data_IF_417271147947
#
_entry.id   IF_417271147947
#
_cell.length_a   1.000
_cell.length_b   1.000
_cell.length_c   1.000
_cell.angle_alpha   90.00
_cell.angle_beta   90.00
_cell.angle_gamma   90.00
#
_symmetry.space_group_name_H-M   'P 1'
#
loop_
_entity.id
_entity.type
_entity.pdbx_description
1 polymer ?
#
# COMPACT_ATOMS: atom_id res chain seq x y z
N UNK A 1 -0.52 -17.37 -10.46
CA UNK A 1 -0.77 -18.80 -10.00
C UNK A 1 -1.71 -19.51 -10.73
N UNK A 2 -3.06 -19.02 -10.98
CA UNK A 2 -3.98 -19.91 -11.57
C UNK A 2 -3.63 -20.49 -12.94
N UNK A 3 -3.07 -19.37 -14.11
CA UNK A 3 -2.67 -19.47 -15.27
C UNK A 3 -1.64 -20.89 -15.05
N UNK A 4 -0.33 -20.52 -14.23
CA UNK A 4 0.47 -21.70 -14.01
C UNK A 4 -0.10 -22.84 -13.65
N UNK A 5 -0.89 -23.20 -12.65
CA UNK A 5 -1.76 -24.29 -12.41
C UNK A 5 -2.20 -25.06 -13.69
N UNK A 6 -3.15 -24.52 -13.97
CA UNK A 6 -3.69 -24.94 -15.42
C UNK A 6 -2.83 -25.48 -16.39
N UNK A 7 -2.01 -24.73 -16.37
CA UNK A 7 -0.88 -25.17 -17.79
C UNK A 7 -0.22 -25.89 -17.42
N UNK A 8 0.19 -26.57 -16.06
CA UNK A 8 1.24 -27.59 -15.67
C UNK A 8 0.37 -29.03 -15.53
N UNK A 9 -0.93 -28.32 -15.04
CA UNK A 9 -2.38 -29.34 -15.22
C UNK A 9 -2.17 -30.14 -16.36
N UNK A 10 -2.71 -29.44 -17.39
CA UNK A 10 -2.61 -29.89 -19.15
C UNK A 10 -0.99 -30.57 -19.42
N UNK A 11 -0.11 -29.97 -19.02
CA UNK A 11 0.63 -30.42 -20.03
C UNK A 11 1.46 -31.69 -19.30
N UNK A 12 0.56 -31.96 -18.07
CA UNK A 12 1.44 -33.45 -17.42
C UNK A 12 -0.04 -34.20 -17.22
N UNK A 13 -1.13 -33.81 -17.40
CA UNK A 13 -1.95 -34.59 -17.62
C UNK A 13 -2.23 -35.72 -17.17
N UNK A 14 -1.07 -36.70 -18.75
CA UNK A 14 -0.71 -37.87 -18.42
C UNK A 14 0.31 -38.53 -17.89
N UNK A 15 0.13 -37.78 -16.78
CA UNK A 15 1.36 -38.90 -15.75
C UNK A 15 0.99 -38.34 -14.13
N UNK A 16 -0.26 -38.83 -13.67
CA UNK A 16 -0.78 -38.69 -12.41
C UNK A 16 0.24 -39.18 -11.30
N UNK A 17 0.78 -38.18 -10.38
CA UNK A 17 1.99 -38.32 -9.25
C UNK A 17 1.25 -37.76 -7.66
N UNK A 18 1.83 -39.14 -7.13
CA UNK A 18 1.25 -38.72 -5.06
C UNK A 18 1.88 -37.69 -4.50
N UNK A 19 3.57 -37.39 -5.43
CA UNK A 19 3.98 -36.29 -4.42
C UNK A 19 3.21 -34.71 -5.10
N UNK A 20 2.98 -34.49 -6.80
CA UNK A 20 2.48 -33.09 -6.92
C UNK A 20 0.78 -33.39 -6.44
N UNK A 21 0.05 -34.39 -5.90
CA UNK A 21 -0.97 -34.23 -5.40
C UNK A 21 -0.64 -33.46 -3.85
N UNK A 22 -0.44 -34.12 -2.92
CA UNK A 22 0.42 -33.83 -1.77
C UNK A 22 0.85 -32.09 -1.79
N UNK A 23 1.44 -31.82 -2.61
CA UNK A 23 1.90 -30.49 -2.89
C UNK A 23 0.65 -29.30 -3.68
N UNK A 24 -0.04 -29.89 -4.54
CA UNK A 24 -1.12 -29.02 -4.59
C UNK A 24 -2.07 -28.85 -3.67
N UNK A 25 -2.34 -29.68 -3.01
CA UNK A 25 -3.13 -29.76 -1.93
C UNK A 25 -2.68 -29.26 -0.81
N UNK A 26 -1.24 -28.72 -0.57
CA UNK A 26 -0.61 -28.28 0.18
C UNK A 26 -0.98 -26.77 -0.01
N UNK A 27 -0.80 -26.11 -1.57
CA UNK A 27 -0.79 -25.12 -1.85
C UNK A 27 -2.40 -24.43 -2.17
N UNK A 28 -3.39 -25.81 -2.49
CA UNK A 28 -4.93 -25.17 -2.18
C UNK A 28 -5.26 -24.30 -0.64
N UNK A 29 -4.95 -25.49 0.16
CA UNK A 29 -4.84 -25.08 1.80
C UNK A 29 -4.26 -23.30 2.18
N UNK A 30 -3.15 -23.20 1.37
CA UNK A 30 -2.15 -22.15 1.19
C UNK A 30 -2.84 -20.75 0.89
N UNK A 31 -3.77 -20.64 -0.46
CA UNK A 31 -4.62 -20.00 -1.12
C UNK A 31 -5.74 -20.11 -0.35
N UNK A 32 -6.13 -21.04 0.47
CA UNK A 32 -7.77 -20.69 0.71
C UNK A 32 -7.32 -19.77 2.75
N UNK A 33 -6.10 -19.56 2.94
CA UNK A 33 -6.13 -19.03 4.07
C UNK A 33 -5.42 -17.72 3.14
N UNK A 34 -5.30 -17.51 2.74
CA UNK A 34 -4.69 -16.02 1.84
C UNK A 34 -6.49 -15.30 1.04
N UNK A 35 -6.87 -16.33 0.78
CA UNK A 35 -8.35 -16.06 1.00
C UNK A 35 -9.05 -15.51 1.92
N UNK A 36 -9.15 -15.88 3.03
CA UNK A 36 -9.43 -15.99 4.29
C UNK A 36 -8.73 -14.30 4.98
N UNK A 37 -7.44 -14.34 4.98
CA UNK A 37 -6.63 -12.99 5.23
C UNK A 37 -7.62 -11.87 4.74
N UNK A 38 -7.41 -11.87 3.56
CA UNK A 38 -7.77 -11.02 2.26
C UNK A 38 -9.41 -10.15 2.71
N UNK A 39 -10.22 -11.14 2.90
CA UNK A 39 -11.60 -10.88 3.43
C UNK A 39 -11.37 -10.38 5.20
N UNK A 40 -10.60 -10.76 5.62
CA UNK A 40 -10.78 -10.51 7.26
C UNK A 40 -10.43 -8.87 7.48
N UNK A 41 -9.29 -8.62 6.91
CA UNK A 41 -8.93 -7.26 7.13
C UNK A 41 -9.00 -6.11 6.23
N UNK A 42 -9.90 -5.32 6.56
CA UNK A 42 -10.34 -4.19 5.81
C UNK A 42 -9.61 -3.76 5.14
N UNK A 43 -8.18 -3.38 5.54
CA UNK A 43 -7.50 -2.16 4.87
C UNK A 43 -6.76 -3.13 3.98
N UNK A 44 -6.54 -4.24 4.15
CA UNK A 44 -5.81 -4.94 2.83
C UNK A 44 -6.86 -5.70 1.77
N UNK A 45 -7.96 -5.73 2.17
CA UNK A 45 -9.49 -5.66 1.38
C UNK A 45 -9.29 -4.68 0.33
N UNK A 46 -9.22 -2.96 0.59
CA UNK A 46 -9.39 -1.89 0.16
C UNK A 46 -8.32 -1.69 -0.79
N UNK A 47 -7.12 -1.97 -0.44
CA UNK A 47 -5.73 -2.10 -0.90
C UNK A 47 -5.53 -3.00 -2.42
N UNK A 48 -6.24 -4.01 -2.16
CA UNK A 48 -6.16 -4.88 -3.56
C UNK A 48 -7.75 -4.70 -4.33
N UNK A 49 -8.89 -4.25 -3.70
CA UNK A 49 -9.91 -3.50 -4.38
C UNK A 49 -10.35 -4.87 -4.84
N UNK A 50 -11.47 -4.87 -5.76
CA UNK A 50 -12.69 -6.09 -5.92
C UNK A 50 -12.17 -6.59 -6.94
N UNK A 51 -11.52 -6.51 -7.78
CA UNK A 51 -10.35 -7.35 -8.70
C UNK A 51 -9.59 -8.18 -7.94
N UNK A 52 -8.18 -7.89 -6.41
CA UNK A 52 -7.84 -8.22 -6.20
C UNK A 52 -8.81 -10.17 -5.19
N UNK A 53 -9.91 -9.83 -4.72
CA UNK A 53 -10.69 -10.29 -4.34
C UNK A 53 -10.99 -11.69 -5.09
N UNK A 54 -11.80 -10.91 -5.92
CA UNK A 54 -12.08 -12.16 -7.15
C UNK A 54 -11.26 -12.77 -7.79
N UNK A 55 -9.51 -12.52 -7.78
CA UNK A 55 -8.60 -13.05 -8.28
C UNK A 55 -8.14 -14.01 -7.37
N UNK A 56 -8.01 -14.15 -6.29
CA UNK A 56 -7.95 -15.02 -5.45
C UNK A 56 -9.12 -15.89 -4.83
N UNK A 57 -10.45 -15.89 -4.43
CA UNK A 57 -11.28 -16.73 -4.92
C UNK A 57 -11.30 -17.36 -5.68
N UNK A 58 -11.20 -17.10 -7.69
CA UNK A 58 -11.03 -17.60 -8.87
C UNK A 58 -9.65 -18.75 -8.45
N UNK A 59 -8.37 -18.51 -7.71
CA UNK A 59 -7.20 -18.60 -7.29
C UNK A 59 -7.49 -20.13 -6.43
N UNK A 60 -8.61 -20.60 -5.65
CA UNK A 60 -8.88 -21.41 -4.87
C UNK A 60 -9.58 -22.28 -5.38
N UNK A 61 -10.83 -21.70 -6.15
CA UNK A 61 -11.48 -22.25 -7.11
C UNK A 61 -10.63 -23.31 -8.29
N UNK A 62 -10.29 -22.92 -9.02
CA UNK A 62 -8.86 -23.20 -10.18
C UNK A 62 -7.79 -24.68 -9.07
N UNK A 63 -7.54 -24.14 -8.04
CA UNK A 63 -6.46 -25.31 -7.33
C UNK A 63 -7.51 -26.27 -6.82
N UNK A 64 -8.84 -25.83 -5.97
CA UNK A 64 -9.62 -27.18 -6.25
C UNK A 64 -9.88 -27.89 -7.58
N UNK A 65 -10.33 -27.11 -8.42
CA UNK A 65 -10.53 -27.75 -9.55
C UNK A 65 -9.13 -28.80 -10.36
N UNK A 66 -8.21 -28.51 -10.07
CA UNK A 66 -6.68 -28.85 -10.76
C UNK A 66 -6.59 -30.49 -9.95
N UNK A 67 -7.17 -30.17 -8.33
CA UNK A 67 -6.94 -31.71 -7.51
C UNK A 67 -8.75 -32.95 -7.65
N UNK A 68 -9.53 -32.27 -8.30
CA UNK A 68 -10.49 -32.52 -8.77
C UNK A 68 -9.98 -33.27 -10.10
N UNK A 69 -9.51 -32.93 -10.82
CA UNK A 69 -9.28 -33.39 -11.81
C UNK A 69 -8.40 -34.53 -12.43
N UNK A 70 -7.07 -34.11 -11.33
CA UNK A 70 -6.05 -35.49 -11.15
C UNK A 70 -6.24 -36.34 -10.25
N UNK A 71 -7.25 -36.43 -9.51
CA UNK A 71 -8.18 -37.42 -9.20
C UNK A 71 -9.18 -38.17 -9.55
N UNK A 72 -9.62 -37.53 -10.71
CA UNK A 72 -10.56 -37.79 -12.24
C UNK A 72 -9.59 -39.03 -12.83
N UNK A 73 -8.42 -38.49 -13.57
CA UNK A 73 -7.46 -38.64 -14.14
C UNK A 73 -6.59 -40.00 -13.74
N UNK A 74 -6.43 -40.04 -12.79
CA UNK A 74 -5.51 -41.37 -11.69
C UNK A 74 -6.88 -42.31 -11.85
N UNK A 75 -8.11 -42.02 -11.38
CA UNK A 75 -9.45 -43.03 -11.25
C UNK A 75 -9.55 -43.44 -12.84
N UNK A 76 -9.36 -42.58 -14.24
CA UNK A 76 -9.86 -43.10 -14.91
C UNK A 76 -8.50 -44.22 -15.91
N UNK A 77 -7.64 -43.30 -15.37
CA UNK A 77 -6.07 -44.64 -15.88
C UNK A 77 -6.46 -45.97 -15.19
N UNK A 78 -7.10 -45.97 -13.66
CA UNK A 78 -6.92 -47.44 -13.02
C UNK A 78 -7.77 -48.47 -13.63
N UNK A 79 -8.71 -47.43 -14.04
CA UNK A 79 -10.17 -48.33 -14.83
C UNK A 79 -9.52 -48.93 -15.84
N UNK A 80 -8.89 -47.90 -16.97
CA UNK A 80 -8.86 -48.52 -17.87
C UNK A 80 -7.00 -49.27 -17.99
N UNK A 81 -6.43 -49.37 -17.56
CA UNK A 81 -5.24 -50.85 -17.12
C UNK A 81 -5.86 -52.00 -16.46
N UNK A 82 -7.06 -51.76 -15.64
CA UNK A 82 -7.67 -53.08 -15.35
C UNK A 82 -8.80 -53.77 -16.47
N UNK A 83 -9.26 -53.16 -17.14
CA UNK A 83 -10.18 -53.32 -18.01
C UNK A 83 -8.56 -53.88 -19.82
N UNK A 84 -7.60 -53.43 -19.38
CA UNK A 84 -6.88 -53.68 -20.45
C UNK A 84 -5.89 -55.27 -20.08
N UNK A 85 -5.59 -54.80 -18.55
CA UNK A 85 -4.36 -56.12 -18.73
C UNK A 85 -4.54 -56.75 -17.33
N UNK A 86 -6.06 -56.77 -16.24
CA UNK A 86 -6.17 -56.99 -15.37
C UNK A 86 -5.79 -56.86 -13.96
N UNK A 87 -4.97 -55.89 -14.41
CA UNK A 87 -3.54 -55.03 -13.04
C UNK A 87 -4.14 -53.83 -13.12
N UNK A 88 -3.91 -53.04 -12.02
CA UNK A 88 -2.81 -51.42 -12.39
C UNK A 88 -1.10 -51.56 -12.32
N UNK A 89 -0.90 -51.02 -13.37
CA UNK A 89 0.63 -51.03 -14.03
C UNK A 89 1.23 -49.83 -13.14
N UNK A 90 2.28 -50.66 -12.77
CA UNK A 90 2.80 -49.52 -11.72
C UNK A 90 4.34 -49.05 -11.87
N UNK A 91 4.93 -49.59 -12.84
CA UNK A 91 5.95 -49.36 -13.79
C UNK A 91 6.04 -48.13 -14.42
N UNK A 92 6.64 -47.33 -14.53
CA UNK A 92 6.73 -45.93 -15.17
C UNK A 92 8.32 -45.99 -15.98
N UNK A 93 7.88 -45.64 -16.79
CA UNK A 93 9.50 -45.16 -18.07
C UNK A 93 10.13 -44.24 -17.35
N UNK A 94 11.52 -44.13 -18.35
CA UNK A 94 12.83 -42.83 -17.41
C UNK A 94 11.83 -41.10 -17.86
N UNK A 95 11.38 -41.41 -18.91
CA UNK A 95 10.66 -40.06 -19.66
C UNK A 95 9.47 -39.55 -18.27
N UNK A 96 8.56 -40.61 -18.47
CA UNK A 96 7.76 -40.27 -16.96
C UNK A 96 8.30 -40.12 -15.95
N UNK A 97 9.34 -40.81 -15.31
CA UNK A 97 9.64 -40.28 -14.11
C UNK A 97 10.71 -38.82 -13.95
N UNK A 98 11.12 -38.55 -15.78
CA UNK A 98 11.88 -37.06 -15.67
C UNK A 98 10.33 -36.22 -15.58
N UNK A 99 9.22 -36.74 -16.18
CA UNK A 99 7.97 -35.42 -16.14
C UNK A 99 7.67 -35.50 -14.89
N UNK A 100 7.45 -36.46 -13.70
CA UNK A 100 6.78 -36.33 -12.75
C UNK A 100 8.02 -35.50 -11.94
N UNK A 101 9.56 -35.96 -12.28
CA UNK A 101 10.43 -34.79 -11.44
C UNK A 101 10.27 -33.08 -11.56
N UNK A 102 10.30 -33.12 -13.02
CA UNK A 102 9.95 -31.07 -13.34
C UNK A 102 8.57 -30.68 -12.75
N UNK A 103 7.22 -31.56 -12.78
CA UNK A 103 6.34 -31.22 -12.24
C UNK A 103 6.39 -31.17 -11.01
N UNK A 104 6.82 -31.97 -10.32
CA UNK A 104 6.88 -32.02 -8.64
C UNK A 104 8.05 -30.76 -8.42
N UNK A 105 8.96 -30.32 -8.80
CA UNK A 105 9.67 -29.14 -8.81
C UNK A 105 9.14 -28.34 -9.13
N UNK A 106 8.08 -28.18 -10.11
CA UNK A 106 7.87 -26.76 -10.63
C UNK A 106 6.02 -26.09 -9.24
N UNK A 107 5.48 -27.43 -9.16
CA UNK A 107 4.35 -27.33 -7.99
C UNK A 107 5.22 -26.76 -6.52
N UNK A 108 6.64 -27.44 -6.35
CA UNK A 108 7.53 -27.11 -5.15
C UNK A 108 7.41 -25.28 -5.33
N UNK A 109 8.11 -24.96 -6.48
CA UNK A 109 8.06 -23.73 -6.45
C UNK A 109 7.11 -22.64 -6.60
N UNK A 110 6.09 -23.07 -6.97
CA UNK A 110 4.94 -22.12 -6.89
C UNK A 110 4.30 -22.36 -5.60
N UNK A 111 4.39 -23.57 -4.76
CA UNK A 111 3.83 -23.35 -3.05
C UNK A 111 4.90 -22.76 -2.69
N UNK A 112 5.94 -22.83 -2.70
CA UNK A 112 7.29 -21.73 -1.85
C UNK A 112 6.37 -20.27 -2.20
N UNK A 113 6.46 -19.90 -3.99
CA UNK A 113 6.04 -18.62 -3.62
C UNK A 113 4.56 -17.90 -3.30
N UNK A 114 3.55 -19.17 -3.19
CA UNK A 114 2.66 -18.87 -2.47
C UNK A 114 2.96 -18.78 -0.55
N UNK A 115 3.80 -19.42 -0.36
CA UNK A 115 3.80 -19.30 1.76
C UNK A 115 4.70 -18.19 1.54
N UNK A 116 5.44 -17.64 0.31
CA UNK A 116 5.85 -16.01 0.21
C UNK A 116 5.10 -15.26 0.43
N UNK A 117 3.93 -15.39 -0.40
CA UNK A 117 3.04 -14.30 -0.76
C UNK A 117 1.93 -14.62 0.87
N UNK A 118 1.79 -15.62 1.23
CA UNK A 118 0.75 -15.92 2.34
C UNK A 118 1.99 -14.60 3.58
N UNK A 119 3.17 -14.78 3.91
CA UNK A 119 4.05 -14.20 4.60
C UNK A 119 3.72 -12.47 4.54
N UNK A 120 4.01 -12.68 3.55
CA UNK A 120 3.60 -10.75 2.87
C UNK A 120 2.42 -10.79 3.10
N UNK A 121 1.09 -11.20 3.18
CA UNK A 121 -0.11 -10.95 3.42
C UNK A 121 -0.27 -10.23 4.71
N UNK A 122 0.47 -11.22 5.65
CA UNK A 122 0.73 -11.56 6.81
C UNK A 122 1.16 -10.26 7.74
N UNK A 123 2.27 -9.91 7.03
CA UNK A 123 3.02 -8.58 7.30
C UNK A 123 2.01 -7.63 7.68
N UNK A 124 1.57 -7.48 6.21
CA UNK A 124 0.91 -6.38 6.08
C UNK A 124 -0.46 -6.35 6.73
N UNK A 125 -1.32 -6.76 7.30
CA UNK A 125 -2.70 -7.22 7.92
C UNK A 125 -1.73 -6.93 9.37
N UNK A 126 -0.35 -6.82 9.80
CA UNK A 126 0.07 -6.40 10.75
C UNK A 126 0.36 -4.84 11.17
N UNK A 127 1.09 -4.60 9.99
CA UNK A 127 0.93 -3.22 9.38
C UNK A 127 0.00 -2.13 9.50
N UNK A 128 -1.55 -3.04 8.89
CA UNK A 128 -2.48 -2.26 8.94
C UNK A 128 -3.32 -1.95 10.58
N UNK A 129 -2.70 -2.85 11.59
CA UNK A 129 -2.95 -2.40 13.16
C UNK A 129 -2.41 -1.04 13.42
N UNK A 130 -1.22 -0.28 12.28
CA UNK A 130 -0.82 1.05 12.43
C UNK A 130 -1.44 2.34 12.36
N UNK A 131 -2.00 3.17 12.77
CA UNK A 131 -2.21 4.31 12.49
C UNK A 131 -1.12 5.55 11.85
N UNK A 132 -1.49 5.73 10.66
CA UNK A 132 -0.80 6.98 10.12
C UNK A 132 -0.77 8.45 11.13
N UNK A 133 0.48 8.95 11.62
CA UNK A 133 0.44 10.38 12.39
C UNK A 133 0.02 11.43 11.14
N UNK A 134 -1.47 11.67 11.44
CA UNK A 134 -1.97 12.90 10.46
C UNK A 134 -3.28 12.54 10.13
N UNK A 135 -3.79 12.91 9.07
CA UNK A 135 -5.15 12.58 8.78
C UNK A 135 -4.71 11.65 6.51
N UNK A 136 -5.87 11.01 6.37
CA UNK A 136 -6.03 10.69 5.04
C UNK A 136 -7.76 11.40 4.48
N UNK A 137 -6.73 12.02 3.38
CA UNK A 137 -8.05 12.80 2.71
C UNK A 137 -8.14 12.08 1.04
N UNK A 138 -9.58 12.01 0.75
CA UNK A 138 -9.97 11.33 -0.39
C UNK A 138 -9.66 12.23 -1.71
N UNK A 139 -8.86 11.87 -2.61
CA UNK A 139 -8.88 12.64 -4.04
C UNK A 139 -8.92 12.01 -5.45
N UNK A 140 -8.75 12.97 -6.09
CA UNK A 140 -9.35 12.04 -7.11
C UNK A 140 -10.31 11.01 -7.89
N UNK A 141 -11.14 12.39 -7.03
CA UNK A 141 -12.66 12.11 -7.46
C UNK A 141 -13.50 10.87 -6.23
N UNK A 142 -12.68 10.61 -4.99
CA UNK A 142 -12.74 9.65 -4.01
C UNK A 142 -12.12 8.44 -4.75
N UNK A 143 -11.33 8.26 -5.57
CA UNK A 143 -10.32 6.83 -5.93
C UNK A 143 -9.70 6.58 -4.87
N UNK A 144 -8.91 7.32 -4.17
CA UNK A 144 -7.59 6.30 -3.25
C UNK A 144 -7.72 8.00 -2.15
N UNK A 145 -6.70 7.84 -1.69
CA UNK A 145 -6.90 8.88 -0.32
C UNK A 145 -4.91 9.11 0.17
N UNK A 146 -4.73 9.86 0.32
CA UNK A 146 -3.83 10.59 0.57
C UNK A 146 -3.06 11.54 1.75
N UNK A 147 -1.95 10.95 2.72
CA UNK A 147 -1.77 11.44 3.88
C UNK A 147 -1.42 13.21 3.72
N UNK A 148 -1.87 13.32 4.64
CA UNK A 148 -1.34 15.19 5.04
C UNK A 148 -1.34 15.23 6.48
N UNK A 149 -0.01 15.59 6.87
CA UNK A 149 0.58 16.10 8.25
C UNK A 149 0.78 17.25 8.18
N UNK A 150 0.16 17.76 9.47
CA UNK A 150 0.69 19.14 9.56
C UNK A 150 1.57 19.38 11.43
N UNK A 151 2.27 20.29 11.40
CA UNK A 151 2.72 20.51 12.70
C UNK A 151 3.12 21.78 12.84
N UNK A 152 2.81 22.47 14.37
CA UNK A 152 2.84 23.93 14.96
C UNK A 152 1.62 24.67 14.58
N UNK A 153 1.70 26.23 15.52
CA UNK A 153 0.46 26.83 15.36
C UNK A 153 0.49 27.52 13.64
N UNK A 154 -0.50 28.22 13.09
CA UNK A 154 -0.99 29.22 12.64
C UNK A 154 -0.37 31.10 13.29
N UNK A 155 0.33 31.42 12.91
CA UNK A 155 0.72 32.54 13.65
C UNK A 155 0.91 33.89 12.26
N UNK A 156 0.26 34.77 13.22
CA UNK A 156 0.20 36.20 11.78
C UNK A 156 1.34 36.86 12.46
N UNK A 157 1.88 37.61 11.25
CA UNK A 157 2.84 38.54 11.35
C UNK A 157 2.36 39.71 11.93
N UNK A 158 3.31 40.99 12.26
CA UNK A 158 3.01 41.59 13.29
C UNK A 158 2.06 43.13 11.98
N UNK A 159 1.91 42.65 10.98
CA UNK A 159 0.91 43.34 9.79
C UNK A 159 -0.43 42.52 9.85
N UNK A 160 -0.11 41.57 10.45
CA UNK A 160 -1.72 40.66 10.53
C UNK A 160 -2.18 39.69 9.26
N UNK A 161 -1.10 39.99 8.72
CA UNK A 161 -0.92 38.64 7.52
C UNK A 161 -0.25 37.39 8.04
N UNK A 162 -1.19 36.22 7.50
CA UNK A 162 -0.69 34.56 8.06
C UNK A 162 1.23 34.31 8.11
N UNK A 163 1.75 33.98 8.36
CA UNK A 163 2.91 33.87 8.79
C UNK A 163 2.91 32.58 7.45
N UNK A 164 4.33 32.17 6.60
CA UNK A 164 4.10 31.51 5.47
C UNK A 164 4.31 30.24 5.87
N UNK A 165 3.39 29.20 5.40
CA UNK A 165 3.80 27.44 6.10
C UNK A 165 4.83 26.83 5.28
N UNK A 166 5.95 25.87 5.87
CA UNK A 166 6.94 25.48 5.36
C UNK A 166 5.88 24.04 4.67
N UNK A 167 5.71 24.07 3.65
CA UNK A 167 5.66 22.46 2.49
C UNK A 167 6.66 21.81 2.42
N UNK A 168 6.99 20.30 3.05
CA UNK A 168 7.84 19.83 2.58
C UNK A 168 7.57 18.46 1.56
N UNK A 169 8.48 18.95 0.66
CA UNK A 169 7.99 17.34 0.04
C UNK A 169 9.34 16.71 -0.05
N UNK A 170 9.37 15.27 -0.18
CA UNK A 170 10.24 14.27 -0.19
C UNK A 170 11.37 14.05 -1.21
N UNK A 171 12.20 13.58 -1.02
CA UNK A 171 13.19 13.20 -2.36
C UNK A 171 12.73 11.84 -3.03
N UNK A 172 13.97 11.06 -3.27
CA UNK A 172 13.64 9.40 -3.86
C UNK A 172 12.90 8.48 -2.61
N UNK A 173 12.63 9.28 -1.80
CA UNK A 173 11.88 8.68 -0.51
C UNK A 173 11.02 9.64 0.26
N UNK A 174 10.41 9.10 1.42
CA UNK A 174 9.26 9.71 1.99
C UNK A 174 9.89 10.87 2.80
N UNK A 175 9.43 11.99 3.19
CA UNK A 175 9.40 13.05 4.53
C UNK A 175 10.00 12.52 5.27
N UNK A 176 9.42 11.37 5.96
CA UNK A 176 9.87 10.29 7.28
C UNK A 176 11.06 10.64 7.28
N UNK A 177 11.73 10.11 6.26
CA UNK A 177 13.04 9.59 6.18
C UNK A 177 14.39 10.36 5.99
N UNK A 178 13.95 11.18 6.83
CA UNK A 178 15.11 12.70 7.94
C UNK A 178 14.31 13.91 7.55
N UNK A 179 13.92 13.89 6.34
CA UNK A 179 13.03 15.40 6.49
C UNK A 179 12.01 15.94 7.41
N UNK A 180 11.81 15.04 7.75
CA UNK A 180 10.31 15.40 9.00
C UNK A 180 11.36 15.90 10.42
N UNK A 181 12.12 15.43 10.68
CA UNK A 181 12.87 15.46 11.66
C UNK A 181 13.62 16.62 11.92
N UNK A 182 14.34 17.09 10.59
CA UNK A 182 14.84 18.70 10.18
C UNK A 182 13.74 19.40 10.76
N UNK A 183 12.22 19.08 10.00
CA UNK A 183 11.65 20.29 10.52
C UNK A 183 11.09 20.03 11.71
N UNK A 184 10.69 19.36 12.58
CA UNK A 184 10.55 19.13 13.52
C UNK A 184 11.25 19.98 15.03
N UNK A 185 13.16 19.39 14.71
CA UNK A 185 13.77 20.81 15.19
C UNK A 185 14.23 22.22 14.79
N UNK A 186 13.56 22.63 13.62
CA UNK A 186 13.28 24.09 13.32
C UNK A 186 12.22 24.46 13.74
N UNK A 187 10.85 23.94 14.12
CA UNK A 187 10.06 24.24 14.98
C UNK A 187 10.04 24.43 16.47
N UNK A 188 10.96 23.53 17.22
CA UNK A 188 11.47 23.53 18.54
C UNK A 188 12.40 24.28 18.49
N UNK A 189 13.03 24.80 17.72
CA UNK A 189 13.96 25.61 17.48
C UNK A 189 13.66 27.02 17.77
N UNK A 190 12.38 26.95 17.11
CA UNK A 190 11.58 28.43 16.76
C UNK A 190 11.79 29.23 15.49
N UNK A 191 12.77 28.38 14.67
CA UNK A 191 13.15 28.65 13.01
C UNK A 191 12.04 29.14 12.15
N UNK A 192 10.95 27.82 12.31
CA UNK A 192 10.16 27.88 11.38
C UNK A 192 8.43 27.98 12.61
N UNK A 193 7.68 28.37 11.88
CA UNK A 193 6.24 28.40 13.15
C UNK A 193 5.44 26.73 12.43
N UNK A 194 5.00 26.54 11.79
CA UNK A 194 4.62 25.29 11.07
C UNK A 194 5.00 24.98 9.36
N UNK A 195 5.07 23.78 9.86
CA UNK A 195 5.21 22.73 8.70
C UNK A 195 3.93 22.07 8.46
N UNK A 196 3.81 21.36 6.98
CA UNK A 196 3.40 20.87 6.81
C UNK A 196 3.69 19.70 5.34
N UNK A 197 3.40 18.40 5.38
CA UNK A 197 4.19 17.42 4.31
C UNK A 197 2.88 16.26 3.93
N UNK A 198 2.79 16.12 2.59
CA UNK A 198 1.69 15.16 2.29
C UNK A 198 3.02 13.85 1.83
N UNK A 199 2.44 12.36 1.69
CA UNK A 199 3.24 11.52 1.01
C UNK A 199 2.54 11.23 -0.06
N UNK A 200 3.37 11.41 -1.12
CA UNK A 200 3.31 11.12 -2.98
C UNK A 200 2.39 10.28 -2.80
N UNK A 201 2.00 9.93 -3.76
CA UNK A 201 1.23 8.81 -3.89
C UNK A 201 1.86 7.23 -3.79
N UNK A 202 1.62 6.31 -3.20
CA UNK A 202 2.01 5.23 -3.53
C UNK A 202 3.67 5.38 -2.12
N UNK A 203 3.51 6.20 -1.29
CA UNK A 203 4.79 6.58 -0.65
C UNK A 203 4.12 6.59 0.94
N UNK A 204 4.93 6.21 1.96
CA UNK A 204 4.43 6.00 3.32
C UNK A 204 2.93 5.51 3.58
N UNK A 205 2.47 6.31 3.97
CA UNK A 205 1.01 6.27 4.54
C UNK A 205 -0.05 6.52 3.40
N UNK A 206 0.43 7.49 2.57
CA UNK A 206 -0.63 7.78 1.24
C UNK A 206 -0.25 6.16 0.28
N UNK A 207 -1.62 5.97 -0.55
CA UNK A 207 -2.65 5.15 -1.18
C UNK A 207 -1.62 5.12 -2.22
N UNK A 208 -1.24 3.98 -3.48
CA UNK A 208 -1.11 3.32 -4.18
C UNK A 208 -1.82 4.52 -5.21
N UNK A 209 -1.26 5.46 -6.07
CA UNK A 209 -2.50 5.99 -7.08
C UNK A 209 -2.67 4.51 -8.52
N UNK A 210 -3.05 5.26 -9.49
CA UNK A 210 -3.47 3.83 -10.64
C UNK A 210 -1.87 4.47 -11.48
N UNK A 211 -1.98 3.90 -12.51
CA UNK A 211 -0.59 3.53 -13.70
C UNK A 211 -1.42 4.77 -14.43
N UNK A 212 -0.71 5.07 -15.30
CA UNK A 212 0.66 6.15 -14.87
C UNK A 212 0.86 7.38 -14.22
N UNK A 213 1.89 7.31 -13.10
CA UNK A 213 2.24 8.34 -12.21
C UNK A 213 3.00 9.33 -13.18
N UNK A 214 2.18 10.69 -13.27
CA UNK A 214 3.32 11.70 -13.70
C UNK A 214 3.54 12.79 -12.73
N UNK A 215 4.80 13.38 -13.10
CA UNK A 215 5.06 14.86 -11.86
C UNK A 215 4.11 15.64 -11.87
N UNK A 216 3.29 15.99 -12.98
CA UNK A 216 1.99 17.07 -12.81
C UNK A 216 0.80 16.33 -12.27
N UNK A 217 0.52 15.18 -12.57
CA UNK A 217 -0.47 14.41 -11.62
C UNK A 217 -0.32 14.31 -10.06
N UNK A 218 1.01 14.15 -9.19
CA UNK A 218 1.12 14.23 -8.05
C UNK A 218 0.82 15.32 -7.74
N UNK A 219 1.13 16.30 -8.32
CA UNK A 219 1.26 17.74 -8.08
C UNK A 219 -0.12 18.31 -7.73
N UNK A 220 -0.52 17.91 -9.01
CA UNK A 220 -2.51 18.23 -8.89
C UNK A 220 -2.85 17.63 -7.30
N UNK A 221 -2.85 16.10 -7.43
CA UNK A 221 -3.52 15.73 -5.92
C UNK A 221 -2.98 16.42 -4.70
N UNK A 222 -1.35 16.45 -4.38
CA UNK A 222 -0.66 17.05 -3.65
C UNK A 222 -1.79 18.54 -3.37
N UNK A 223 -2.22 19.51 -4.30
CA UNK A 223 -3.01 20.55 -3.91
C UNK A 223 -4.47 20.13 -3.55
N UNK A 224 -4.96 18.77 -4.42
CA UNK A 224 -6.56 18.61 -3.85
C UNK A 224 -6.26 18.09 -2.18
N UNK A 225 -5.85 17.32 -1.86
CA UNK A 225 -5.30 16.69 -0.73
C UNK A 225 -5.15 18.37 -0.04
N UNK A 226 -4.36 19.29 0.44
CA UNK A 226 -4.21 20.04 0.97
C UNK A 226 -5.74 21.02 0.98
N UNK A 227 -5.75 21.23 -0.04
CA UNK A 227 -7.17 21.94 -0.58
C UNK A 227 -8.29 21.36 0.46
N UNK A 228 -8.61 20.19 0.68
CA UNK A 228 -9.48 19.03 1.35
C UNK A 228 -9.21 19.15 2.97
N UNK A 229 -7.51 19.69 2.97
CA UNK A 229 -7.14 19.61 4.63
C UNK A 229 -7.37 21.36 5.55
N UNK A 230 -8.25 22.17 4.65
CA UNK A 230 -8.42 23.65 4.69
C UNK A 230 -7.60 24.72 4.87
N UNK A 231 -5.98 23.62 3.66
CA UNK A 231 -4.37 24.27 4.40
C UNK A 231 -4.53 24.89 2.66
N UNK A 232 -4.48 26.57 2.32
CA UNK A 232 -4.96 27.58 1.47
C UNK A 232 -3.37 28.43 0.93
N UNK A 233 -2.34 28.30 2.07
CA UNK A 233 -1.40 29.41 1.70
C UNK A 233 -1.31 30.44 3.00
N UNK A 234 -0.16 31.42 2.93
CA UNK A 234 0.68 31.71 2.02
C UNK A 234 2.25 30.38 2.25
N UNK A 235 2.69 29.84 1.48
CA UNK A 235 3.57 28.53 1.40
C UNK A 235 5.00 28.84 1.00
N UNK A 236 6.06 28.37 1.98
CA UNK A 236 7.11 27.92 1.08
C UNK A 236 7.71 26.74 1.13
N UNK A 237 8.24 26.26 -0.28
CA UNK A 237 8.20 25.20 -0.53
C UNK A 237 9.32 24.26 -0.46
N UNK A 238 9.42 23.28 0.67
CA UNK A 238 11.24 23.01 1.06
C UNK A 238 11.24 21.30 0.74
N UNK A 239 12.34 21.09 -0.34
CA UNK A 239 12.38 19.99 -0.99
C UNK A 239 13.99 19.42 -0.48
N UNK A 240 13.77 18.15 -1.19
CA UNK A 240 15.06 17.30 -1.51
C UNK A 240 15.10 16.57 -2.68
N UNK A 241 16.50 16.20 -3.16
CA UNK A 241 16.45 15.57 -4.38
C UNK A 241 15.54 15.71 -5.44
N UNK A 242 14.66 14.39 -5.85
CA UNK A 242 14.12 14.55 -6.89
C UNK A 242 12.55 15.26 -6.67
N UNK A 243 12.48 15.15 -5.12
CA UNK A 243 11.33 16.27 -4.87
C UNK A 243 11.44 17.98 -5.27
N UNK A 244 12.29 18.56 -5.48
CA UNK A 244 12.87 19.85 -6.25
C UNK A 244 12.02 20.06 -7.31
N UNK A 245 11.58 18.40 -8.40
CA UNK A 245 10.97 18.99 -9.55
C UNK A 245 9.80 19.20 -9.11
N UNK A 246 9.28 18.47 -8.32
CA UNK A 246 7.52 18.39 -7.62
C UNK A 246 7.09 20.01 -7.15
N UNK A 247 8.17 20.50 -6.13
CA UNK A 247 7.69 21.83 -5.68
C UNK A 247 7.91 22.72 -6.93
N UNK A 248 9.04 22.76 -8.13
CA UNK A 248 8.86 23.62 -9.04
C UNK A 248 7.76 23.77 -9.66
N UNK A 249 6.99 22.60 -10.18
CA UNK A 249 5.86 22.46 -10.68
C UNK A 249 4.54 22.97 -9.74
N UNK A 250 4.61 22.50 -8.87
CA UNK A 250 3.45 23.16 -7.56
C UNK A 250 3.39 24.62 -7.50
N UNK A 251 4.86 25.42 -7.64
CA UNK A 251 5.07 26.52 -7.77
C UNK A 251 4.47 27.06 -8.71
N UNK A 252 4.78 27.01 -9.87
CA UNK A 252 4.51 27.18 -11.33
C UNK A 252 2.89 27.20 -11.47
N UNK A 253 1.90 26.01 -11.02
CA UNK A 253 0.42 26.05 -10.76
C UNK A 253 -0.09 26.85 -10.08
N UNK A 254 0.55 27.09 -8.75
CA UNK A 254 -0.13 27.76 -7.56
C UNK A 254 0.29 29.33 -8.02
N UNK A 255 0.88 30.06 -8.54
CA UNK A 255 1.49 31.55 -8.63
C UNK A 255 2.19 31.97 -7.35
N UNK A 256 2.81 33.34 -7.69
CA UNK A 256 3.83 33.97 -6.73
C UNK A 256 2.64 34.26 -5.89
N UNK A 257 1.51 34.61 -6.09
CA UNK A 257 0.69 34.98 -4.41
C UNK A 257 0.59 34.05 -3.12
N UNK A 258 0.10 32.64 -3.39
CA UNK A 258 0.09 31.60 -2.63
C UNK A 258 1.66 31.09 -2.14
N UNK A 259 2.60 31.33 -2.87
CA UNK A 259 3.91 30.73 -3.10
C UNK A 259 5.37 31.79 -2.46
N UNK A 260 5.94 31.98 -1.04
CA UNK A 260 6.57 32.69 -1.00
C UNK A 260 7.98 32.86 -1.26
N UNK A 261 8.19 31.62 -1.24
CA UNK A 261 9.51 30.80 -1.66
C UNK A 261 9.65 29.57 -1.77
N UNK A 262 11.19 28.97 -2.34
CA UNK A 262 11.17 27.92 -2.51
C UNK A 262 13.07 28.02 -2.16
N UNK A 263 13.06 26.39 -1.41
CA UNK A 263 14.25 25.82 -0.54
C UNK A 263 14.18 24.38 -1.19
N UNK A 264 15.58 24.76 -1.79
CA UNK A 264 15.77 23.41 -2.33
C UNK A 264 17.15 22.51 -2.16
N UNK A 265 16.55 21.73 -1.29
CA UNK A 265 18.23 21.27 -0.71
C UNK A 265 18.75 19.79 -1.53
N UNK A 266 19.62 19.93 -2.20
CA UNK A 266 20.54 19.19 -3.18
C UNK A 266 19.31 19.10 -4.52
N UNK A 267 19.06 19.61 -4.90
CA UNK A 267 18.29 19.61 -6.33
C UNK A 267 18.70 18.72 -7.24
N UNK A 268 17.33 17.44 -7.62
CA UNK A 268 17.56 17.25 -9.00
C UNK A 268 17.50 18.01 -9.80
N UNK A 269 18.54 18.43 -11.18
CA UNK A 269 18.82 19.13 -12.27
C UNK A 269 17.57 18.69 -13.30
N UNK A 270 16.93 19.12 -14.40
CA UNK A 270 16.08 18.64 -14.96
C UNK A 270 16.76 18.07 -16.24
N UNK A 271 18.34 17.89 -16.96
CA UNK A 271 18.80 17.70 -17.72
C UNK A 271 19.06 16.25 -17.29
N UNK A 272 18.94 15.91 -15.85
CA UNK A 272 18.75 14.36 -15.53
C UNK A 272 17.66 13.37 -15.33
N UNK A 273 16.41 14.50 -15.85
CA UNK A 273 15.36 13.88 -16.22
C UNK A 273 15.35 12.41 -17.40
N UNK A 274 16.17 12.83 -18.54
CA UNK A 274 15.83 11.79 -19.29
C UNK A 274 16.92 10.09 -18.72
N UNK A 275 17.71 10.85 -17.74
CA UNK A 275 17.82 9.56 -17.14
C UNK A 275 17.29 8.52 -16.13
N UNK A 276 16.15 9.39 -15.79
CA UNK A 276 15.46 8.91 -14.62
C UNK A 276 14.11 8.41 -15.42
N UNK A 277 13.74 9.01 -16.59
CA UNK A 277 12.77 8.55 -17.04
C UNK A 277 12.76 7.43 -18.18
N UNK A 278 13.94 6.49 -18.25
CA UNK A 278 14.38 5.68 -19.09
C UNK A 278 13.78 4.45 -19.21
N UNK A 279 12.99 4.12 -20.34
CA UNK A 279 12.38 2.60 -20.96
C UNK A 279 13.03 2.07 -20.09
N UNK A 280 13.84 1.53 -20.56
CA UNK A 280 14.16 0.29 -19.78
C UNK A 280 14.42 0.28 -17.93
N UNK A 281 14.43 1.47 -17.76
CA UNK A 281 14.69 1.87 -15.92
C UNK A 281 12.88 1.55 -15.40
N UNK A 282 12.29 1.97 -16.38
CA UNK A 282 10.51 1.82 -15.82
C UNK A 282 9.94 0.29 -16.11
N UNK A 283 10.64 -0.19 -17.43
CA UNK A 283 10.21 -1.95 -17.30
C UNK A 283 11.12 -2.75 -16.10
N UNK A 284 12.32 -2.23 -15.39
CA UNK A 284 12.92 -2.79 -14.45
C UNK A 284 11.78 -2.85 -13.72
N UNK A 285 11.67 -1.86 -12.90
CA UNK A 285 10.57 -1.24 -12.12
C UNK A 285 9.16 -1.88 -12.08
N UNK A 286 8.81 -2.08 -13.49
CA UNK A 286 7.66 -2.82 -13.65
C UNK A 286 7.75 -4.33 -13.11
N UNK A 287 8.73 -5.16 -13.62
CA UNK A 287 9.12 -6.05 -13.33
C UNK A 287 9.73 -6.59 -11.82
N UNK A 288 10.06 -5.67 -11.13
CA UNK A 288 10.02 -5.37 -9.65
C UNK A 288 8.42 -5.36 -9.05
N UNK A 289 7.92 -4.80 -9.27
CA UNK A 289 6.21 -4.55 -9.29
C UNK A 289 5.58 -6.18 -9.12
N UNK A 290 5.82 -6.88 -10.12
CA UNK A 290 5.44 -7.92 -10.45
C UNK A 290 6.47 -9.02 -9.54
N UNK A 291 7.40 -8.84 -9.01
CA UNK A 291 8.14 -9.77 -7.73
C UNK A 291 8.03 -9.20 -6.55
N UNK A 292 7.19 -7.53 -6.32
CA UNK A 292 6.81 -7.88 -5.34
C UNK A 292 6.03 -7.89 -4.40
N UNK A 293 5.25 -8.70 -4.87
CA UNK A 293 4.69 -9.38 -3.73
C UNK A 293 5.17 -10.65 -3.27
N UNK A 294 6.30 -11.09 -3.54
CA UNK A 294 7.02 -12.40 -2.96
C UNK A 294 7.16 -11.56 -1.50
N UNK A 295 7.31 -10.28 -1.57
CA UNK A 295 8.00 -9.74 -0.07
C UNK A 295 9.80 -10.02 0.15
N UNK A 296 10.65 -10.41 -1.23
CA UNK A 296 11.56 -10.74 -0.91
C UNK A 296 12.89 -9.83 -0.38
N UNK A 297 12.27 -8.73 -0.41
CA UNK A 297 13.15 -7.37 0.26
C UNK A 297 12.73 -7.05 2.00
N UNK A 298 11.44 -7.68 2.11
CA UNK A 298 10.57 -7.41 3.18
C UNK A 298 10.72 -8.33 4.18
N UNK A 299 10.51 -9.23 3.99
CA UNK A 299 10.40 -10.66 5.02
C UNK A 299 11.55 -11.29 5.36
N UNK A 300 12.96 -11.04 4.44
CA UNK A 300 14.23 -10.91 5.54
C UNK A 300 14.67 -9.85 6.37
N UNK A 301 14.05 -8.79 6.34
CA UNK A 301 13.83 -7.68 6.84
C UNK A 301 13.29 -7.99 7.99
N UNK A 302 12.28 -8.53 8.02
CA UNK A 302 11.54 -8.68 9.24
C UNK A 302 12.11 -9.96 10.07
N UNK A 303 12.44 -10.89 9.54
CA UNK A 303 12.69 -12.27 10.23
C UNK A 303 14.14 -11.94 10.74
N UNK A 304 14.89 -11.41 9.70
CA UNK A 304 16.16 -11.42 10.59
C UNK A 304 16.96 -10.12 10.90
N UNK A 305 16.63 -9.31 10.67
CA UNK A 305 16.93 -7.39 10.65
C UNK A 305 16.45 -6.90 11.92
N UNK A 306 14.96 -7.32 12.42
CA UNK A 306 14.62 -7.17 13.48
C UNK A 306 13.69 -5.31 13.47
N UNK A 307 13.23 -5.46 11.56
CA UNK A 307 12.31 -4.48 11.67
C UNK A 307 11.18 -4.69 12.56
N UNK A 308 10.64 -3.64 12.34
CA UNK A 308 9.65 -2.58 13.40
C UNK A 308 8.54 -3.01 11.96
N UNK A 309 7.04 -2.77 12.43
CA UNK A 309 6.25 -2.34 11.83
C UNK A 309 6.20 -0.85 11.46
N UNK A 310 6.60 -0.13 12.00
CA UNK A 310 7.20 1.59 11.93
C UNK A 310 8.22 1.66 10.93
N UNK A 311 9.35 0.99 10.51
CA UNK A 311 10.43 1.11 9.71
C UNK A 311 9.85 0.60 8.63
N UNK A 312 8.61 -0.52 8.32
CA UNK A 312 8.17 -1.06 7.04
C UNK A 312 7.79 -0.01 6.60
N UNK A 313 6.68 0.63 7.41
CA UNK A 313 5.87 1.80 7.10
C UNK A 313 6.82 2.96 6.37
N UNK A 314 7.66 3.53 7.22
CA UNK A 314 8.47 4.35 6.70
C UNK A 314 9.36 4.33 5.75
N UNK A 315 9.99 3.13 5.32
CA UNK A 315 11.00 2.62 4.50
C UNK A 315 10.34 1.86 3.18
N UNK A 316 9.69 2.03 2.43
CA UNK A 316 8.61 1.85 1.19
C UNK A 316 9.17 0.88 0.54
N UNK A 317 10.81 0.96 0.15
CA UNK A 317 11.26 0.28 -0.77
C UNK A 317 13.08 -0.88 0.02
N UNK A 318 13.73 -1.42 -0.99
CA UNK A 318 14.88 -1.54 -0.71
C UNK A 318 15.60 -0.72 -1.01
N UNK A 319 16.92 -0.83 0.16
CA UNK A 319 17.98 -0.21 0.24
C UNK A 319 18.22 -0.26 -1.32
N UNK A 320 18.06 1.24 -1.87
CA UNK A 320 19.26 2.09 -2.78
C UNK A 320 20.39 1.82 -1.79
N UNK A 321 21.55 1.46 -2.75
CA UNK A 321 23.02 1.73 -2.31
C UNK A 321 23.69 2.67 -2.30
N UNK A 322 22.93 4.04 -1.75
CA UNK A 322 23.17 5.29 -1.04
C UNK A 322 23.32 4.94 0.75
N UNK A 323 24.66 4.37 1.31
CA UNK A 323 24.72 5.04 2.45
C UNK A 323 24.69 3.92 3.15
N UNK A 324 25.67 3.11 4.37
CA UNK A 324 25.55 2.28 5.42
C UNK A 324 25.97 2.63 6.20
N UNK A 325 24.95 3.25 6.66
CA UNK A 325 24.41 3.57 8.46
C UNK A 325 22.92 3.01 8.40
N UNK A 326 22.75 2.17 9.40
CA UNK A 326 21.62 1.75 10.24
C UNK A 326 21.24 2.56 10.87
N UNK A 327 20.18 3.85 10.27
CA UNK A 327 19.48 4.70 10.66
C UNK A 327 18.77 4.04 11.85
N UNK A 328 18.67 4.63 13.42
CA UNK A 328 17.74 4.50 14.35
C UNK A 328 17.05 5.43 14.40
N UNK A 329 16.40 5.97 13.07
CA UNK A 329 15.88 7.49 13.12
C UNK A 329 14.39 7.28 13.44
N UNK A 330 13.51 6.28 12.89
CA UNK A 330 12.29 6.12 13.63
C UNK A 330 12.06 5.80 14.57
N UNK A 331 12.92 4.93 14.87
CA UNK A 331 12.67 4.60 16.77
C UNK A 331 12.47 5.96 17.78
N UNK A 332 13.25 7.01 17.43
CA UNK A 332 13.08 8.24 18.71
C UNK A 332 12.39 9.32 18.18
N UNK A 333 11.51 9.10 17.01
CA UNK A 333 10.65 10.39 16.85
C UNK A 333 9.31 10.18 17.59
N UNK A 334 9.28 9.01 18.30
CA UNK A 334 7.67 8.61 18.74
C UNK A 334 7.97 8.56 20.41
N UNK A 335 8.79 9.81 20.99
CA UNK A 335 8.62 9.88 22.31
C UNK A 335 7.69 10.56 22.50
N UNK A 336 6.07 10.12 22.97
CA UNK A 336 5.11 11.47 23.62
C UNK A 336 5.52 12.66 23.34
N UNK A 337 4.34 13.54 22.46
CA UNK A 337 3.41 14.81 22.92
C UNK A 337 3.23 15.08 24.20
N UNK A 338 3.83 15.12 24.93
CA UNK A 338 3.38 15.19 26.41
C UNK A 338 2.40 16.92 26.07
N UNK A 339 1.22 17.35 26.40
CA UNK A 339 0.24 17.81 26.09
C UNK A 339 1.49 19.07 27.48
N UNK A 340 2.04 20.58 27.44
CA UNK A 340 2.04 21.15 28.15
C UNK A 340 0.88 21.57 29.08
N UNK A 341 0.56 20.43 29.93
CA UNK A 341 -0.72 21.45 31.52
C UNK A 341 -0.43 20.03 32.43
N UNK A 342 1.00 21.07 33.08
CA UNK A 342 0.78 20.53 34.13
C UNK A 342 -0.43 20.42 35.13
N UNK A 343 -0.97 19.69 35.58
CA UNK A 343 -2.17 19.46 36.79
C UNK A 343 -2.08 17.71 37.18
N UNK A 344 -1.53 17.24 38.23
CA UNK A 344 -1.57 16.22 38.68
C UNK A 344 -3.15 15.90 39.15
N UNK A 345 -3.53 15.12 39.17
CA UNK A 345 -5.05 14.25 39.97
C UNK A 345 -4.88 13.00 39.86
N UNK A 346 -4.74 12.31 40.77
CA UNK A 346 -5.03 10.66 40.92
C UNK A 346 -6.61 10.45 41.41
N UNK A 347 -6.92 9.49 40.40
CA UNK A 347 -7.92 9.42 40.62
C UNK A 347 -8.02 8.04 39.90
N UNK A 348 -8.04 6.49 40.81
CA UNK A 348 -8.40 5.41 40.49
C UNK A 348 -9.56 5.47 40.85
N UNK A 349 -10.46 4.79 40.12
CA UNK A 349 -12.05 3.93 40.38
C UNK A 349 -12.44 3.51 39.43
N UNK A 350 -12.79 1.87 39.51
CA UNK A 350 -13.23 0.57 38.82
C UNK A 350 -14.83 1.26 38.91
N UNK A 351 -15.85 1.20 37.30
CA UNK A 351 -16.69 0.26 37.58
C UNK A 351 -17.29 0.07 36.23
N UNK A 352 -17.47 -1.26 36.12
CA UNK A 352 -18.32 -1.93 35.19
C UNK A 352 -19.67 -0.91 35.38
N UNK A 353 -20.42 -1.45 34.11
CA UNK A 353 -21.29 -0.56 34.01
C UNK A 353 -22.56 -0.47 32.70
N UNK A 354 -22.89 -1.82 31.98
CA UNK A 354 -24.32 -1.28 31.35
C UNK A 354 -23.91 -0.58 29.93
N UNK A 355 -24.29 -1.87 29.02
CA UNK A 355 -25.30 -1.09 27.69
C UNK A 355 -26.34 -0.53 27.96
N UNK A 356 -26.62 0.72 27.15
CA UNK A 356 -28.03 0.95 26.82
C UNK A 356 -27.87 1.94 25.51
N UNK A 357 -28.29 1.32 24.35
CA UNK A 357 -28.86 1.76 22.97
C UNK A 357 -29.42 3.32 23.16
N UNK A 358 -29.15 4.39 22.59
CA UNK A 358 -30.57 5.25 22.14
C UNK A 358 -29.53 5.80 20.36
N UNK A 359 -30.72 4.71 19.63
CA UNK A 359 -30.78 5.46 18.62
C UNK A 359 -31.92 6.87 18.36
N UNK A 360 -31.45 7.30 17.76
CA UNK A 360 -32.56 8.77 17.17
C UNK A 360 -32.44 9.28 15.67
N UNK A 361 -33.63 8.80 15.40
CA UNK A 361 -33.73 9.14 14.20
C UNK A 361 -34.28 10.45 13.89
N UNK A 362 -34.17 11.41 12.55
CA UNK A 362 -34.56 12.38 12.63
C UNK A 362 -36.01 11.85 11.72
N UNK A 363 -37.02 12.17 11.87
CA UNK A 363 -38.29 12.21 11.65
C UNK A 363 -38.53 13.05 10.21
N UNK A 364 -39.37 12.36 9.29
CA UNK A 364 -40.06 12.78 8.12
C UNK A 364 -41.21 13.84 8.70
N UNK A 365 -41.44 14.94 6.97
CA UNK A 365 -41.99 15.80 6.58
C UNK A 365 -42.67 16.94 7.05
N UNK A 366 -42.50 17.91 5.67
CA UNK A 366 -43.68 18.54 5.35
C UNK A 366 -43.32 19.01 3.58
N UNK A 367 -43.99 18.38 2.91
CA UNK A 367 -43.66 19.16 1.36
C UNK A 367 -45.06 20.00 1.44
N UNK A 368 -44.54 21.16 0.75
CA UNK A 368 -45.71 22.08 0.46
C UNK A 368 -45.17 22.49 -1.14
N UNK A 369 -46.14 22.49 -2.02
CA UNK A 369 -46.59 22.63 -3.28
C UNK A 369 -46.73 24.01 -3.30
N UNK A 370 -46.43 24.49 -4.67
CA UNK A 370 -46.57 25.91 -5.23
C UNK A 370 -46.77 25.53 -6.55
N UNK A 371 -47.91 25.71 -6.74
CA UNK A 371 -48.39 25.51 -8.32
C UNK A 371 -49.03 27.33 -8.66
N UNK A 372 -48.49 27.61 -9.38
CA UNK A 372 -48.99 28.93 -10.69
C UNK A 372 -50.12 29.94 -9.94
N UNK A 373 -49.95 31.45 -10.49
CA UNK A 373 -50.27 32.35 -11.96
C UNK A 373 -49.42 33.30 -11.51
N UNK A 374 -49.82 33.30 -13.16
CA UNK A 374 -49.89 34.62 -14.10
C UNK A 374 -50.01 36.18 -13.24
N UNK A 375 -49.18 37.20 -14.04
CA UNK A 375 -49.91 37.50 -15.07
C UNK A 375 -49.26 39.11 -15.24
N UNK A 376 -48.65 39.50 -16.34
CA UNK A 376 -48.55 41.01 -17.07
C UNK A 376 -47.39 41.78 -16.72
N UNK A 377 -46.72 42.40 -17.99
CA UNK A 377 -46.99 43.90 -17.96
C UNK A 377 -46.56 44.64 -17.10
N UNK A 378 -45.33 45.23 -17.42
CA UNK A 378 -45.09 46.43 -18.84
C UNK A 378 -43.23 46.74 -18.11
#
# INVERSE_FOLDING_TARGET
MTFANLLFTLVFFGVPAKSVRIVALSMSLVLLLDMVLLLSVQKTRYEEGWVGVVSVIWSVLMSLWALVVDRTVKWGKEEEEERLTGRAETRRTAAEWLMVMVSTIAYIIMLVAALLITLSIILRAVDAGLTAPGQLYWVDDGKYRIHVFCHGEKKLDATGAELPTVLLEGGELPVEHGLWKFADNAVKNGSISRYCFTDRPGYAWSEAAPSPLSAGFATDVLGEALAQAGEHGPWVLASAGIGSIYSRIFSSRNGPEAIRGLLLIDPMHEDLLGGVGRPGRGFLLWLRGVISPLGLDRLPGALFRGRTSKDRACTGGPRSRAGSSSSPSCRRAWWRARSPSGRWTAAARSSAGRCRSSWSAPGSASRRTATGARSRRT
#
